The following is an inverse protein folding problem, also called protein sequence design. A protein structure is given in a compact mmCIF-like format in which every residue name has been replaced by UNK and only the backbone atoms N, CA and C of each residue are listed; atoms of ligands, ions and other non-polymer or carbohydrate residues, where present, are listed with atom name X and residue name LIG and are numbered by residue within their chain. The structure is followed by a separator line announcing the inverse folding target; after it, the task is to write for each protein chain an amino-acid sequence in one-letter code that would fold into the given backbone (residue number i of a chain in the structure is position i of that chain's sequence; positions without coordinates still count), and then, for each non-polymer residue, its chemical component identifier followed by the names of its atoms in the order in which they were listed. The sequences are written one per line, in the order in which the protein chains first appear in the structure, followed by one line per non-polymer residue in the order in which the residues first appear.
data_IF_543769669263
#
_entry.id   IF_543769669263
#
_cell.length_a   1.000
_cell.length_b   1.000
_cell.length_c   1.000
_cell.angle_alpha   90.00
_cell.angle_beta   90.00
_cell.angle_gamma   90.00
#
_symmetry.space_group_name_H-M   'P 1'
#
loop_
_entity.id
_entity.type
_entity.pdbx_description
1 polymer ?
#
# COMPACT_ATOMS: atom_id res chain seq x y z
N UNK A 1 24.62 -16.93 -11.54
CA UNK A 1 25.19 -15.49 -12.18
C UNK A 1 24.17 -14.71 -12.29
N UNK A 2 23.13 -14.92 -11.47
CA UNK A 2 21.76 -13.58 -11.21
C UNK A 2 21.64 -12.87 -10.30
N UNK A 3 23.00 -13.14 -9.21
CA UNK A 3 22.50 -12.50 -7.97
C UNK A 3 23.75 -11.27 -7.68
N UNK A 4 23.36 -10.13 -8.09
CA UNK A 4 24.30 -9.11 -8.46
C UNK A 4 24.08 -7.73 -7.63
N UNK A 5 24.81 -7.01 -6.59
CA UNK A 5 24.46 -5.73 -5.98
C UNK A 5 24.03 -4.55 -7.23
N UNK A 6 23.93 -3.54 -6.66
CA UNK A 6 23.84 -2.65 -7.46
C UNK A 6 25.15 -2.13 -7.56
N UNK A 7 25.24 -1.66 -9.40
CA UNK A 7 27.17 -1.80 -10.41
C UNK A 7 26.20 -0.86 -11.21
N UNK A 8 27.85 -0.11 -11.75
CA UNK A 8 27.22 1.27 -13.08
C UNK A 8 26.57 0.32 -14.16
N UNK A 9 27.45 -0.77 -14.20
CA UNK A 9 25.68 -1.50 -15.60
C UNK A 9 24.63 -1.66 -15.24
N UNK A 10 23.65 -1.60 -14.01
CA UNK A 10 22.48 -2.03 -13.79
C UNK A 10 22.02 -0.97 -13.50
N UNK A 11 20.56 -0.64 -13.07
CA UNK A 11 19.63 0.04 -13.01
C UNK A 11 19.84 0.49 -11.14
N UNK A 12 19.08 1.43 -10.69
CA UNK A 12 19.11 0.97 -8.90
C UNK A 12 17.40 1.14 -9.03
N UNK A 13 17.26 0.24 -7.89
CA UNK A 13 15.32 0.24 -8.38
C UNK A 13 15.30 1.12 -6.65
N UNK A 14 15.84 2.03 -6.31
CA UNK A 14 15.56 3.17 -5.01
C UNK A 14 15.44 4.33 -6.14
N UNK A 15 16.78 4.33 -6.64
CA UNK A 15 16.28 5.82 -7.73
C UNK A 15 16.12 5.24 -9.33
N UNK A 16 14.95 4.46 -10.05
CA UNK A 16 15.35 3.82 -11.12
C UNK A 16 14.86 4.91 -12.51
N UNK A 17 16.49 4.81 -13.20
CA UNK A 17 16.40 5.80 -13.96
C UNK A 17 16.06 5.16 -15.89
N UNK A 18 16.33 3.84 -15.86
CA UNK A 18 17.02 3.19 -17.31
C UNK A 18 15.83 1.84 -17.14
N UNK A 19 16.31 0.62 -17.37
CA UNK A 19 15.67 -0.36 -17.55
C UNK A 19 14.24 -0.66 -16.72
N UNK A 20 14.27 -0.45 -15.04
CA UNK A 20 13.82 -0.42 -14.23
C UNK A 20 12.55 0.49 -14.50
N UNK A 21 12.95 1.52 -14.60
CA UNK A 21 12.21 2.68 -15.13
C UNK A 21 11.26 2.79 -15.99
N UNK A 22 11.85 1.96 -17.07
CA UNK A 22 10.66 2.17 -18.59
C UNK A 22 9.70 0.50 -18.51
N UNK A 23 10.40 -0.38 -17.13
CA UNK A 23 9.29 -1.45 -16.59
C UNK A 23 8.00 -0.97 -15.57
N UNK A 24 8.44 -0.25 -14.96
CA UNK A 24 8.11 0.61 -14.04
C UNK A 24 6.67 1.30 -14.83
N UNK A 25 6.88 2.37 -15.80
CA UNK A 25 5.99 2.58 -16.85
C UNK A 25 5.22 2.23 -17.21
N UNK A 26 5.61 1.17 -18.25
CA UNK A 26 4.83 -0.02 -18.61
C UNK A 26 4.35 -0.64 -18.33
N UNK A 27 4.43 -1.16 -16.89
CA UNK A 27 3.43 -1.52 -15.82
C UNK A 27 2.55 -0.67 -14.95
N UNK A 28 2.45 0.60 -14.85
CA UNK A 28 1.85 2.10 -15.15
C UNK A 28 0.52 2.14 -15.97
N UNK A 29 1.38 2.02 -16.99
CA UNK A 29 0.25 1.87 -18.39
C UNK A 29 -0.44 0.79 -18.46
N UNK A 30 -0.20 -0.83 -18.17
CA UNK A 30 -0.69 -1.60 -18.19
C UNK A 30 -1.87 -1.96 -17.08
N UNK A 31 -1.76 -1.30 -15.61
CA UNK A 31 -3.18 -1.46 -14.75
C UNK A 31 -3.46 -0.20 -14.86
N UNK A 32 -2.92 1.10 -15.55
CA UNK A 32 -3.91 2.05 -15.80
C UNK A 32 -3.29 3.17 -14.81
N UNK A 33 -2.32 3.29 -13.96
CA UNK A 33 -2.12 3.60 -12.89
C UNK A 33 -0.97 4.99 -13.44
N UNK A 34 -1.56 6.13 -12.94
CA UNK A 34 -0.50 7.46 -13.10
C UNK A 34 0.98 6.58 -12.76
N UNK A 35 1.54 6.70 -11.77
CA UNK A 35 2.70 5.56 -11.50
C UNK A 35 2.43 4.15 -10.69
N UNK A 36 3.63 3.34 -11.32
CA UNK A 36 3.86 2.38 -10.30
C UNK A 36 4.93 2.09 -9.88
N UNK A 37 5.56 1.77 -8.58
CA UNK A 37 6.69 1.01 -8.36
C UNK A 37 6.94 -0.24 -7.90
N UNK A 38 7.99 -0.49 -7.72
CA UNK A 38 8.49 -2.24 -7.62
C UNK A 38 8.95 -2.42 -6.38
N UNK A 39 8.87 -3.34 -5.35
CA UNK A 39 8.79 -3.55 -4.17
C UNK A 39 9.79 -5.05 -4.29
N UNK A 40 10.87 -5.11 -3.63
CA UNK A 40 11.29 -7.06 -3.28
C UNK A 40 11.24 -6.99 -1.86
N UNK A 41 10.26 -6.46 -0.86
CA UNK A 41 9.71 -6.51 0.00
C UNK A 41 8.75 -6.71 0.42
N UNK A 42 8.28 -7.63 -0.36
CA UNK A 42 6.28 -7.56 -0.73
C UNK A 42 5.37 -6.49 -0.74
N UNK A 43 4.32 -6.70 -0.22
CA UNK A 43 3.19 -5.58 -0.03
C UNK A 43 3.16 -4.94 1.37
N UNK A 44 3.79 -5.72 1.97
CA UNK A 44 4.04 -5.15 3.21
C UNK A 44 4.25 -3.94 3.61
N UNK A 45 5.97 -3.92 3.02
CA UNK A 45 6.71 -2.54 2.82
C UNK A 45 6.04 -1.85 2.17
N UNK A 46 5.35 -1.80 1.10
CA UNK A 46 4.58 -1.20 0.09
C UNK A 46 3.36 0.30 0.25
N UNK A 47 2.59 -0.86 1.58
CA UNK A 47 1.77 -0.19 2.48
C UNK A 47 2.58 0.56 3.25
N UNK A 48 3.06 0.36 3.96
CA UNK A 48 3.90 1.01 4.77
C UNK A 48 4.23 2.39 4.05
N UNK A 49 5.14 2.25 3.00
CA UNK A 49 5.68 3.52 2.30
C UNK A 49 4.65 4.35 1.38
N UNK A 50 3.75 3.90 1.02
CA UNK A 50 2.42 4.53 0.56
C UNK A 50 1.62 5.52 2.02
N UNK A 51 1.02 4.75 3.31
CA UNK A 51 0.94 5.27 4.46
C UNK A 51 1.99 6.59 4.45
N UNK A 52 3.21 6.00 4.81
CA UNK A 52 4.09 7.08 5.32
C UNK A 52 4.57 8.24 4.30
N UNK A 53 3.92 8.28 3.18
CA UNK A 53 4.19 8.99 2.22
C UNK A 53 3.10 10.17 2.09
N UNK A 54 1.97 9.24 2.63
CA UNK A 54 0.29 9.70 2.57
C UNK A 54 0.17 11.05 3.18
N UNK A 55 0.04 10.48 4.69
CA UNK A 55 -0.51 10.74 5.80
C UNK A 55 0.79 10.93 6.91
N UNK A 56 0.98 11.85 7.83
CA UNK A 56 1.93 12.32 8.95
C UNK A 56 1.58 11.95 10.39
N UNK A 57 2.11 12.31 11.29
CA UNK A 57 1.91 12.86 12.30
C UNK A 57 0.48 13.29 12.64
N UNK A 58 -0.80 13.23 13.55
CA UNK A 58 -2.18 13.35 13.75
C UNK A 58 -3.08 13.87 12.70
N UNK A 59 -2.46 13.32 11.42
CA UNK A 59 -3.59 13.66 10.55
C UNK A 59 -4.37 12.38 10.33
N UNK A 60 -5.25 12.45 10.03
CA UNK A 60 -6.66 11.24 9.70
C UNK A 60 -6.60 10.65 8.66
N UNK A 61 -6.86 9.33 8.47
CA UNK A 61 -6.73 8.13 7.39
C UNK A 61 -7.76 7.42 7.82
N UNK A 62 -8.63 7.46 6.66
CA UNK A 62 -9.79 6.21 6.80
C UNK A 62 -9.80 4.51 5.85
N UNK A 63 -9.50 3.91 7.41
CA UNK A 63 -9.02 2.98 7.12
C UNK A 63 -10.49 1.73 7.36
N UNK A 64 -10.54 0.69 6.22
CA UNK A 64 -11.27 -1.00 6.84
C UNK A 64 -11.24 -1.29 8.42
N UNK A 65 -11.94 -1.76 8.97
CA UNK A 65 -11.57 -2.34 10.14
C UNK A 65 -10.79 -3.80 10.60
N UNK A 66 -11.24 -4.48 9.57
CA UNK A 66 -10.29 -5.88 9.01
C UNK A 66 -8.87 -5.19 8.27
N UNK A 67 -8.55 -4.13 8.39
CA UNK A 67 -7.23 -3.86 7.41
C UNK A 67 -6.02 -5.13 8.09
N UNK A 68 -5.55 -5.48 7.03
CA UNK A 68 -4.25 -6.57 7.45
C UNK A 68 -3.10 -5.80 8.38
N UNK A 69 -2.74 -6.47 9.38
CA UNK A 69 -1.47 -6.23 10.23
C UNK A 69 -0.41 -5.08 9.72
N UNK A 70 -0.22 -4.68 7.98
CA UNK A 70 0.91 -4.48 7.78
C UNK A 70 0.18 -3.10 7.50
N UNK A 71 -1.22 -2.60 7.87
CA UNK A 71 -1.76 -1.03 7.75
C UNK A 71 -1.46 -0.55 8.90
N UNK A 72 -1.80 -1.71 9.87
CA UNK A 72 -1.72 -1.14 11.18
C UNK A 72 0.02 -0.73 11.76
N UNK A 73 1.10 -1.53 10.99
CA UNK A 73 2.27 -1.21 11.24
C UNK A 73 2.83 0.14 10.61
N UNK A 74 2.10 0.56 9.22
CA UNK A 74 2.18 1.49 8.76
C UNK A 74 1.50 3.15 9.59
N UNK A 75 0.59 3.37 10.53
CA UNK A 75 -0.26 3.91 11.28
C UNK A 75 0.68 3.52 12.65
N UNK A 76 1.51 2.76 13.10
CA UNK A 76 2.45 3.39 14.09
C UNK A 76 3.46 4.35 13.28
N UNK A 77 4.06 3.56 12.34
CA UNK A 77 5.38 4.16 11.97
C UNK A 77 4.84 5.81 11.33
N UNK A 78 3.67 5.99 10.81
CA UNK A 78 3.65 7.47 10.55
C UNK A 78 3.25 8.49 11.73
N UNK A 79 2.39 7.71 12.62
CA UNK A 79 1.80 8.78 13.30
C UNK A 79 0.15 9.30 13.12
N UNK A 80 -0.19 8.95 12.01
CA UNK A 80 -1.16 9.11 11.56
C UNK A 80 -2.48 8.25 12.81
N UNK A 81 -3.95 9.03 12.41
CA UNK A 81 -4.81 8.66 13.50
C UNK A 81 -5.87 8.11 12.45
N UNK A 82 -6.10 7.12 12.52
CA UNK A 82 -7.48 5.99 12.23
C UNK A 82 -8.89 6.17 12.49
N UNK A 83 -9.67 6.50 11.56
CA UNK A 83 -10.74 6.45 11.80
C UNK A 83 -11.67 5.07 11.14
N UNK A 84 -11.91 4.31 11.48
CA UNK A 84 -12.22 3.16 11.09
C UNK A 84 -13.97 2.77 10.58
N UNK A 85 -13.79 2.48 9.21
CA UNK A 85 -14.87 1.79 8.50
C UNK A 85 -15.39 0.84 8.97
N UNK A 86 -16.60 0.65 9.55
CA UNK A 86 -17.49 -0.78 10.24
C UNK A 86 -17.14 -1.74 8.58
N UNK A 87 -17.71 -3.13 8.97
CA UNK A 87 -18.16 -4.06 8.22
C UNK A 87 -19.33 -5.31 8.48
N UNK A 88 -19.83 -5.37 8.05
CA UNK A 88 -21.32 -6.33 7.68
C UNK A 88 -20.03 -7.57 7.97
N UNK A 89 -21.06 -8.30 8.84
CA UNK A 89 -20.55 -10.34 8.87
C UNK A 89 -21.63 -11.09 8.90
N UNK A 90 -21.58 -11.96 7.56
CA UNK A 90 -22.27 -12.95 7.55
C UNK A 90 -23.13 -13.87 9.09
N UNK A 91 -24.14 -13.74 9.27
CA UNK A 91 -24.65 -14.11 10.41
C UNK A 91 -24.73 -15.02 10.88
N UNK A 92 -24.13 -16.36 9.25
CA UNK A 92 -24.19 -17.49 9.97
C UNK A 92 -22.74 -18.13 10.05
N UNK A 93 -21.81 -17.66 8.90
CA UNK A 93 -20.40 -18.14 9.39
C UNK A 93 -19.28 -16.83 10.10
N UNK A 94 -19.80 -16.05 10.53
CA UNK A 94 -19.08 -14.59 10.93
C UNK A 94 -18.09 -14.23 9.96
N UNK A 95 -18.16 -14.29 8.23
CA UNK A 95 -17.14 -13.79 7.29
C UNK A 95 -17.21 -12.31 7.29
N UNK A 96 -16.07 -11.71 6.99
CA UNK A 96 -16.70 -10.30 6.52
C UNK A 96 -16.89 -10.20 5.43
N UNK A 97 -17.82 -9.35 5.56
CA UNK A 97 -18.73 -9.17 4.06
C UNK A 97 -17.99 -8.02 3.13
N UNK A 98 -17.09 -7.41 4.00
CA UNK A 98 -16.69 -5.97 3.02
C UNK A 98 -17.38 -4.97 4.04
N UNK A 99 -16.88 -4.09 3.23
CA UNK A 99 -17.16 -1.99 3.91
C UNK A 99 -18.68 -2.27 2.61
N UNK A 100 -19.82 -2.22 3.76
CA UNK A 100 -20.94 -1.53 2.97
C UNK A 100 -21.04 0.56 2.62
N UNK A 101 -21.81 0.67 1.73
CA UNK A 101 -22.16 2.44 1.16
C UNK A 101 -22.11 2.57 2.85
N UNK A 102 -23.31 2.41 3.46
CA UNK A 102 -23.99 2.71 4.78
C UNK A 102 -22.56 3.02 5.57
N UNK A 103 -21.79 2.01 5.57
CA UNK A 103 -20.41 2.01 6.84
C UNK A 103 -19.47 3.42 6.49
N UNK A 104 -19.23 2.97 4.71
CA UNK A 104 -18.16 4.41 4.34
C UNK A 104 -18.77 5.69 4.48
N UNK A 105 -20.10 5.87 4.65
CA UNK A 105 -20.53 7.42 4.56
C UNK A 105 -20.91 7.38 6.73
N UNK A 106 -20.63 6.79 6.91
CA UNK A 106 -20.21 6.90 8.70
C UNK A 106 -19.64 7.40 9.46
N UNK A 107 -18.56 7.07 8.77
CA UNK A 107 -16.87 7.34 9.13
C UNK A 107 -16.53 8.74 9.09
#
# INVERSE_FOLDING_TARGET
PYDLGVMYALDDLHEPERELKEAQDLTAELYGADCCWFSINGTTALIEAMIMGTVGPDETIIIPREAHRSVISGLVLSGAKPVYMGCDFDERWGIPLGVSLENAIKS
#
